data_IF_701495458389
#
_entry.id   IF_701495458389
#
_cell.length_a   1.000
_cell.length_b   1.000
_cell.length_c   1.000
_cell.angle_alpha   90.00
_cell.angle_beta   90.00
_cell.angle_gamma   90.00
#
_symmetry.space_group_name_H-M   'P 1'
#
loop_
_entity.id
_entity.type
_entity.pdbx_description
1 polymer ?
#
# COMPACT_ATOMS: atom_id res chain seq x y z
N UNK A 1 0.94 11.12 -18.75
CA UNK A 1 2.25 9.85 -18.57
C UNK A 1 1.32 8.66 -18.39
N UNK A 2 1.79 7.53 -18.68
CA UNK A 2 1.29 6.14 -18.90
C UNK A 2 2.32 5.71 -17.61
N UNK A 3 1.48 5.02 -16.33
CA UNK A 3 2.03 4.17 -15.32
C UNK A 3 3.21 3.44 -15.93
N UNK A 4 4.03 3.38 -15.07
CA UNK A 4 5.43 2.60 -15.20
C UNK A 4 5.52 1.34 -13.75
N UNK A 5 5.29 0.35 -14.16
CA UNK A 5 5.27 -0.54 -12.96
C UNK A 5 6.99 -0.99 -12.96
N UNK A 6 7.42 -1.18 -11.83
CA UNK A 6 8.88 -1.89 -11.82
C UNK A 6 9.03 -2.96 -10.91
N UNK A 7 9.64 -3.80 -10.79
CA UNK A 7 9.52 -5.05 -10.61
C UNK A 7 11.18 -5.02 -9.88
N UNK A 8 11.23 -5.71 -8.94
CA UNK A 8 12.53 -5.65 -8.10
C UNK A 8 12.62 -7.00 -7.01
N UNK A 9 14.22 -7.50 -7.35
CA UNK A 9 14.34 -8.66 -6.62
C UNK A 9 14.12 -8.57 -5.09
N UNK A 10 14.61 -9.19 -4.35
CA UNK A 10 14.46 -9.33 -3.01
C UNK A 10 15.62 -8.43 -1.83
N UNK A 11 16.27 -7.93 -2.83
CA UNK A 11 17.76 -7.42 -2.27
C UNK A 11 17.26 -5.43 -3.20
N UNK A 12 15.74 -5.16 -3.70
CA UNK A 12 15.90 -4.19 -3.93
C UNK A 12 16.45 -3.66 -5.54
N UNK A 13 16.87 -4.60 -6.10
CA UNK A 13 17.17 -4.13 -7.57
C UNK A 13 16.26 -4.23 -8.51
N UNK A 14 15.92 -3.26 -9.73
CA UNK A 14 14.73 -3.47 -10.50
C UNK A 14 15.32 -4.29 -10.93
N UNK A 15 14.51 -5.53 -12.20
CA UNK A 15 14.91 -6.46 -12.97
C UNK A 15 14.35 -6.13 -14.14
N UNK A 16 12.94 -5.31 -13.79
CA UNK A 16 11.64 -4.99 -15.10
C UNK A 16 11.05 -3.95 -14.39
N UNK A 17 10.65 -3.59 -16.09
CA UNK A 17 9.58 -2.41 -16.20
C UNK A 17 8.84 -3.08 -17.11
N UNK A 18 7.84 -2.08 -17.29
CA UNK A 18 6.73 -2.20 -18.50
C UNK A 18 6.32 -0.88 -18.96
N UNK A 19 6.10 -1.05 -20.08
CA UNK A 19 4.87 0.27 -20.24
C UNK A 19 3.49 0.10 -20.49
N UNK A 20 2.91 0.36 -19.58
CA UNK A 20 1.40 0.26 -20.18
C UNK A 20 0.14 0.75 -21.43
N UNK A 21 0.46 0.39 -22.26
CA UNK A 21 -0.40 1.08 -23.88
C UNK A 21 -1.60 1.55 -23.10
N UNK A 22 -2.28 3.07 -23.53
CA UNK A 22 -3.23 3.33 -23.69
C UNK A 22 -4.25 3.46 -22.46
N UNK A 23 -4.91 4.56 -21.60
CA UNK A 23 -5.58 4.94 -20.66
C UNK A 23 -6.81 3.49 -20.57
N UNK A 24 -6.04 2.35 -20.33
CA UNK A 24 -6.58 1.01 -20.40
C UNK A 24 -6.67 0.62 -18.29
N UNK A 25 -8.21 1.88 -17.89
CA UNK A 25 -7.63 1.69 -16.46
C UNK A 25 -7.25 0.85 -16.02
N UNK A 26 -5.77 0.95 -14.70
CA UNK A 26 -4.72 0.25 -14.31
C UNK A 26 -5.54 -0.78 -13.37
N UNK A 27 -6.55 -0.08 -12.68
CA UNK A 27 -7.77 -0.93 -12.28
C UNK A 27 -8.00 -2.38 -12.92
N UNK A 28 -8.52 -2.51 -13.98
CA UNK A 28 -8.59 -3.60 -14.64
C UNK A 28 -7.58 -4.52 -15.00
N UNK A 29 -6.03 -3.82 -15.20
CA UNK A 29 -4.73 -4.54 -15.99
C UNK A 29 -3.66 -4.99 -14.62
N UNK A 30 -3.74 -4.48 -13.47
CA UNK A 30 -2.97 -5.08 -12.27
C UNK A 30 -2.82 -6.67 -12.28
N UNK A 31 -4.22 -7.26 -11.99
CA UNK A 31 -4.10 -8.81 -11.93
C UNK A 31 -3.50 -9.45 -13.54
N UNK A 32 -3.88 -9.16 -14.30
CA UNK A 32 -3.37 -9.66 -15.57
C UNK A 32 -1.79 -9.43 -15.96
N UNK A 33 -1.12 -8.16 -15.42
CA UNK A 33 0.16 -8.06 -15.37
C UNK A 33 0.78 -8.92 -14.37
N UNK A 34 -0.03 -8.80 -12.81
CA UNK A 34 0.80 -9.88 -12.23
C UNK A 34 0.61 -11.57 -12.57
N UNK A 35 -0.25 -11.97 -12.84
CA UNK A 35 -0.08 -13.31 -13.69
C UNK A 35 0.89 -13.67 -14.93
N UNK A 36 0.76 -12.57 -15.90
CA UNK A 36 2.15 -12.36 -16.59
C UNK A 36 3.49 -12.63 -16.22
N UNK A 37 3.88 -11.62 -15.11
CA UNK A 37 5.23 -11.67 -13.96
C UNK A 37 5.39 -13.04 -13.62
N UNK A 38 4.30 -13.35 -12.81
CA UNK A 38 4.73 -14.92 -12.44
C UNK A 38 4.83 -15.99 -13.21
N UNK A 39 4.30 -15.86 -14.56
CA UNK A 39 4.64 -17.25 -15.60
C UNK A 39 6.02 -16.45 -16.37
N UNK A 40 6.43 -15.13 -16.47
CA UNK A 40 7.34 -14.75 -17.22
C UNK A 40 8.54 -15.06 -16.40
N UNK A 41 8.40 -14.99 -14.96
CA UNK A 41 9.76 -14.85 -13.61
C UNK A 41 9.48 -16.13 -13.50
N UNK A 42 8.88 -16.86 -13.12
CA UNK A 42 8.80 -18.19 -12.68
C UNK A 42 7.98 -17.61 -10.90
N UNK A 43 7.64 -16.69 -10.36
CA UNK A 43 7.83 -16.30 -9.30
C UNK A 43 6.73 -17.05 -8.52
N UNK A 44 7.09 -17.61 -7.13
CA UNK A 44 5.95 -18.77 -6.43
C UNK A 44 5.06 -17.54 -5.20
N UNK A 45 6.15 -16.07 -5.08
CA UNK A 45 5.18 -15.00 -4.44
C UNK A 45 5.57 -13.86 -5.20
N UNK A 46 4.51 -12.70 -4.65
CA UNK A 46 4.86 -11.53 -5.68
C UNK A 46 4.12 -10.57 -4.37
N UNK A 47 4.80 -9.54 -3.73
CA UNK A 47 4.72 -8.65 -2.83
C UNK A 47 4.58 -7.66 -4.39
N UNK A 48 3.19 -6.84 -4.30
CA UNK A 48 2.98 -5.50 -4.97
C UNK A 48 2.82 -4.25 -4.01
N UNK A 49 3.32 -3.55 -4.57
CA UNK A 49 3.25 -1.90 -4.04
C UNK A 49 2.85 -1.00 -5.14
N UNK A 50 1.91 -0.47 -4.91
CA UNK A 50 0.75 0.40 -5.83
C UNK A 50 0.20 1.84 -4.87
N UNK A 51 0.38 3.17 -5.55
CA UNK A 51 -0.51 3.72 -5.36
C UNK A 51 -2.30 3.18 -5.44
N UNK A 52 -3.03 4.27 -4.20
CA UNK A 52 -4.24 3.72 -4.05
C UNK A 52 -5.04 3.98 -5.67
N UNK A 53 -4.48 5.31 -6.28
CA UNK A 53 -5.55 5.23 -7.61
C UNK A 53 -5.09 4.43 -8.44
N UNK A 54 -4.45 3.76 -8.56
CA UNK A 54 -3.82 2.53 -9.39
C UNK A 54 -4.63 1.09 -9.41
N UNK A 55 -5.44 0.95 -8.50
CA UNK A 55 -6.10 -0.15 -7.94
C UNK A 55 -7.67 -0.19 -7.41
N UNK A 56 -8.73 -1.15 -7.69
CA UNK A 56 -10.18 -0.72 -7.11
C UNK A 56 -9.91 -1.88 -6.06
N UNK A 57 -11.23 -1.93 -5.15
CA UNK A 57 -11.54 -3.52 -4.68
C UNK A 57 -11.75 -4.42 -4.95
N UNK A 58 -12.15 -4.29 -5.75
CA UNK A 58 -12.32 -5.72 -6.79
C UNK A 58 -10.98 -6.69 -7.16
N UNK A 59 -9.92 -5.57 -7.50
CA UNK A 59 -9.16 -6.13 -7.71
C UNK A 59 -8.09 -6.70 -6.55
N UNK A 60 -8.57 -5.70 -5.27
CA UNK A 60 -7.96 -6.16 -3.73
C UNK A 60 -8.48 -7.10 -3.62
N UNK A 61 -9.78 -7.66 -3.71
CA UNK A 61 -10.74 -9.02 -3.83
C UNK A 61 -9.89 -9.94 -4.36
N UNK A 62 -10.23 -10.07 -5.85
CA UNK A 62 -9.12 -10.84 -6.55
C UNK A 62 -7.67 -11.36 -6.45
N UNK A 63 -6.62 -10.62 -6.03
CA UNK A 63 -5.43 -10.60 -5.19
C UNK A 63 -5.47 -11.97 -3.87
N UNK A 64 -6.88 -11.07 -2.63
CA UNK A 64 -6.86 -11.86 -1.85
C UNK A 64 -7.47 -13.16 -1.78
N UNK A 65 -7.89 -13.55 -3.08
CA UNK A 65 -8.29 -14.82 -3.05
C UNK A 65 -7.02 -15.46 -3.78
N UNK A 66 -6.16 -15.34 -3.77
CA UNK A 66 -4.92 -16.26 -4.34
C UNK A 66 -3.50 -16.01 -3.29
N UNK A 67 -3.41 -17.07 -3.14
CA UNK A 67 -2.22 -17.55 -1.91
C UNK A 67 -0.93 -17.30 -2.58
N UNK A 68 -0.73 -16.85 -3.75
CA UNK A 68 0.42 -16.30 -4.62
C UNK A 68 0.91 -14.44 -4.44
N UNK A 69 -0.15 -14.19 -4.01
CA UNK A 69 -0.19 -12.52 -4.07
C UNK A 69 -0.17 -12.02 -2.42
N UNK A 70 0.15 -10.82 -2.19
CA UNK A 70 0.31 -9.84 -1.29
C UNK A 70 0.56 -8.33 -1.62
N UNK A 71 0.18 -7.68 -1.42
CA UNK A 71 0.05 -6.22 -1.60
C UNK A 71 0.50 -5.04 -0.11
N UNK A 72 0.76 -4.21 -0.24
CA UNK A 72 0.98 -3.34 -0.18
C UNK A 72 0.13 -1.35 -0.94
N UNK A 73 -0.74 -1.02 -0.51
CA UNK A 73 -1.32 0.14 -1.03
C UNK A 73 -1.75 0.98 -0.06
N UNK A 74 -1.97 2.56 -0.23
CA UNK A 74 -2.29 3.63 0.30
C UNK A 74 -4.29 3.44 0.18
N UNK A 75 -4.13 4.36 1.46
CA UNK A 75 -5.97 4.07 1.44
C UNK A 75 -6.26 5.70 1.06
N UNK A 76 -8.03 5.51 0.32
CA UNK A 76 -8.05 7.12 0.51
C UNK A 76 -8.87 7.64 1.49
N UNK A 77 -9.38 8.87 1.14
CA UNK A 77 -9.74 9.64 2.89
C UNK A 77 -11.12 8.89 3.45
N UNK A 78 -11.88 8.52 2.41
CA UNK A 78 -12.88 7.90 2.35
C UNK A 78 -13.24 6.62 3.57
N UNK A 79 -12.18 5.74 2.97
CA UNK A 79 -11.78 4.29 3.38
C UNK A 79 -11.04 5.18 4.49
N UNK A 80 -10.54 5.54 4.81
CA UNK A 80 -9.45 5.66 6.27
C UNK A 80 -10.58 6.22 7.86
N UNK A 81 -11.57 7.01 7.10
CA UNK A 81 -12.63 7.29 8.16
C UNK A 81 -13.12 5.85 8.60
N UNK A 82 -13.57 4.59 7.58
CA UNK A 82 -14.47 3.05 8.01
C UNK A 82 -13.18 2.38 8.77
N UNK A 83 -11.87 3.03 9.57
CA UNK A 83 -11.27 1.83 9.84
C UNK A 83 -11.49 2.13 11.29
N UNK A 84 -11.46 1.03 12.08
CA UNK A 84 -11.47 0.91 13.44
C UNK A 84 -10.36 1.36 14.08
N UNK A 85 -10.57 2.43 15.12
CA UNK A 85 -9.46 2.50 15.85
C UNK A 85 -8.75 4.45 15.11
N UNK A 86 -8.95 4.29 14.00
CA UNK A 86 -8.58 5.93 12.92
C UNK A 86 -9.23 7.01 13.81
N UNK A 87 -8.85 7.95 14.56
CA UNK A 87 -8.80 8.75 14.95
C UNK A 87 -8.61 10.30 14.53
N UNK A 88 -8.71 10.82 13.07
CA UNK A 88 -8.57 11.88 12.73
C UNK A 88 -8.21 13.53 13.78
N UNK A 89 -8.70 13.20 14.44
CA UNK A 89 -8.89 14.52 15.83
C UNK A 89 -7.75 14.73 16.34
N UNK A 90 -6.64 13.54 16.54
CA UNK A 90 -5.29 13.07 17.25
C UNK A 90 -4.56 14.31 16.22
N UNK A 91 -4.63 14.34 15.38
CA UNK A 91 -4.02 14.99 14.06
C UNK A 91 -4.16 16.54 14.07
N UNK A 92 -5.25 16.87 14.09
CA UNK A 92 -5.45 18.31 14.12
C UNK A 92 -4.36 19.53 14.11
N UNK A 93 -3.83 19.23 15.23
CA UNK A 93 -2.88 20.29 15.79
C UNK A 93 -0.88 20.14 15.62
N UNK A 94 -1.15 19.00 13.97
CA UNK A 94 -0.14 18.07 13.91
C UNK A 94 0.93 19.08 12.68
N UNK A 95 1.88 20.64 12.92
CA UNK A 95 2.55 20.94 12.33
C UNK A 95 3.98 20.01 12.08
N UNK A 96 4.41 21.63 11.08
CA UNK A 96 6.16 21.38 10.91
C UNK A 96 7.05 21.63 12.11
N UNK A 97 6.55 22.22 13.23
CA UNK A 97 7.10 22.47 14.38
C UNK A 97 7.15 21.21 15.80
N UNK A 98 5.89 20.81 15.16
CA UNK A 98 5.63 19.46 16.22
C UNK A 98 6.90 18.28 16.72
N UNK A 99 6.91 18.49 17.96
CA UNK A 99 8.03 18.01 18.20
C UNK A 99 7.84 16.37 18.87
N UNK A 100 9.33 15.16 18.55
CA UNK A 100 9.29 14.07 18.89
C UNK A 100 8.17 13.78 19.88
N UNK A 101 8.12 13.96 20.69
CA UNK A 101 7.12 14.28 22.08
C UNK A 101 6.01 14.14 21.93
N UNK A 102 5.76 14.96 21.50
CA UNK A 102 4.13 15.46 20.50
C UNK A 102 3.79 14.10 19.88
N UNK A 103 4.27 13.33 19.24
CA UNK A 103 3.90 12.84 18.13
C UNK A 103 4.00 10.90 18.88
N UNK A 104 4.81 11.15 20.28
CA UNK A 104 4.66 9.91 20.89
C UNK A 104 3.79 10.31 21.63
N UNK A 105 3.32 10.99 22.40
CA UNK A 105 2.26 11.40 22.90
C UNK A 105 0.73 11.00 22.81
N UNK A 106 0.82 11.27 21.33
CA UNK A 106 -0.32 10.88 20.34
C UNK A 106 -0.70 9.32 20.02
N UNK A 107 0.29 8.39 20.64
CA UNK A 107 0.44 7.11 20.29
C UNK A 107 1.29 6.61 19.34
N UNK A 108 1.77 7.20 18.70
CA UNK A 108 2.74 6.78 17.90
C UNK A 108 4.19 6.27 17.74
N UNK A 109 4.35 5.22 17.40
CA UNK A 109 5.63 4.46 17.87
C UNK A 109 6.94 5.10 16.86
N UNK A 110 8.29 5.77 17.23
CA UNK A 110 9.05 6.22 16.11
C UNK A 110 9.86 4.52 15.45
N UNK A 111 9.48 4.71 14.19
CA UNK A 111 10.25 4.26 13.51
C UNK A 111 11.92 4.30 12.92
N UNK A 112 12.28 5.16 12.54
CA UNK A 112 13.66 6.14 12.14
C UNK A 112 13.87 7.39 12.64
N UNK A 113 14.87 7.83 12.45
CA UNK A 113 14.74 9.48 12.56
C UNK A 113 13.79 10.82 12.71
N UNK A 114 12.90 9.89 11.10
CA UNK A 114 12.23 10.92 10.30
C UNK A 114 10.37 10.08 10.59
N UNK A 115 10.32 9.09 10.71
CA UNK A 115 9.10 8.31 10.30
C UNK A 115 8.34 7.60 11.80
N UNK A 116 7.39 8.09 11.65
CA UNK A 116 6.75 7.13 12.67
C UNK A 116 5.48 6.75 12.34
N UNK A 117 5.08 5.54 13.38
CA UNK A 117 3.67 4.49 12.81
C UNK A 117 2.47 4.34 14.09
N UNK A 118 1.72 3.90 13.82
CA UNK A 118 0.79 3.11 14.39
C UNK A 118 -0.10 1.96 13.68
N UNK A 119 0.39 0.97 14.45
CA UNK A 119 -0.80 -0.70 14.07
C UNK A 119 -1.69 -0.27 14.14
N UNK A 120 -2.77 -0.23 13.44
CA UNK A 120 -4.37 -0.46 13.78
C UNK A 120 -4.76 -2.03 13.67
N UNK A 121 -4.17 -2.73 13.62
CA UNK A 121 -4.40 -4.06 13.28
C UNK A 121 -4.76 -4.63 12.42
N UNK A 122 -5.80 -5.60 12.70
CA UNK A 122 -5.91 -6.14 11.55
C UNK A 122 -7.86 -5.92 11.42
N UNK A 123 -8.09 -5.85 10.29
CA UNK A 123 -10.07 -5.50 10.10
C UNK A 123 -10.41 -6.99 9.94
N UNK A 124 -12.29 -6.88 9.75
CA UNK A 124 -12.90 -8.03 10.03
C UNK A 124 -12.57 -8.67 8.36
N UNK A 125 -11.92 -8.01 7.17
CA UNK A 125 -11.87 -8.24 5.57
C UNK A 125 -10.06 -9.24 5.79
N UNK A 126 -9.68 -9.14 7.13
CA UNK A 126 -8.49 -9.32 7.20
C UNK A 126 -7.32 -8.79 6.73
N UNK A 127 -7.32 -7.31 6.44
CA UNK A 127 -6.64 -6.26 5.97
C UNK A 127 -5.74 -5.73 7.51
N UNK A 128 -4.47 -5.40 7.17
CA UNK A 128 -3.68 -5.02 8.49
C UNK A 128 -3.37 -3.31 7.92
N UNK A 129 -3.84 -2.78 8.92
CA UNK A 129 -3.65 -1.03 8.51
C UNK A 129 -2.76 -0.46 9.81
N UNK A 130 -1.39 0.15 9.04
CA UNK A 130 -0.70 0.68 9.67
C UNK A 130 -0.37 2.44 8.77
N UNK A 131 -0.87 2.85 10.32
CA UNK A 131 -0.91 4.60 9.98
C UNK A 131 0.47 4.97 10.13
N UNK A 132 1.37 6.10 8.99
CA UNK A 132 2.97 6.05 8.56
C UNK A 132 2.48 7.83 8.70
N UNK A 133 3.03 8.39 9.46
CA UNK A 133 4.00 9.84 9.80
C UNK A 133 4.44 10.39 9.79
#
# INVERSE_FOLDING_TARGET
MPPKPITQSNRGYPFSWDILEDYTADVKTLTGNADRWKKKFNLQKIIMVFDRGMVSEDNLKHLEGSKNYLYITALDKDQLTGIKGFKPERFKNLTKETTENEIISKGLNKYDDTTYYEDLGVDSSGRRHILVF
#
